data_IF_366863929227
#
_entry.id   IF_366863929227
#
_cell.length_a   1.000
_cell.length_b   1.000
_cell.length_c   1.000
_cell.angle_alpha   90.00
_cell.angle_beta   90.00
_cell.angle_gamma   90.00
#
_symmetry.space_group_name_H-M   'P 1'
#
loop_
_entity.id
_entity.type
_entity.pdbx_description
1 polymer ?
#
# COMPACT_ATOMS: atom_id res chain seq x y z
N UNK A 1 -19.94 -7.23 -10.15
CA UNK A 1 -19.00 -8.43 -9.70
C UNK A 1 -17.73 -7.31 -9.16
N UNK A 2 -17.63 -7.48 -8.38
CA UNK A 2 -15.83 -6.12 -7.56
C UNK A 2 -15.35 -7.06 -8.22
N UNK A 3 -14.09 -6.05 -9.08
CA UNK A 3 -13.22 -6.75 -9.86
C UNK A 3 -11.81 -7.20 -9.32
N UNK A 4 -11.04 -7.72 -9.03
CA UNK A 4 -9.79 -8.23 -8.43
C UNK A 4 -8.73 -7.00 -9.24
N UNK A 5 -9.22 -6.63 -10.66
CA UNK A 5 -8.21 -5.95 -10.91
C UNK A 5 -7.77 -4.52 -10.16
N UNK A 6 -8.12 -4.09 -9.07
CA UNK A 6 -7.64 -2.80 -8.18
C UNK A 6 -6.62 -3.47 -7.60
N UNK A 7 -6.89 -4.54 -7.16
CA UNK A 7 -5.58 -5.15 -6.03
C UNK A 7 -4.37 -5.45 -6.88
N UNK A 8 -4.45 -5.81 -7.52
CA UNK A 8 -2.90 -6.62 -8.41
C UNK A 8 -2.56 -5.07 -9.16
N UNK A 9 -3.83 -3.70 -9.80
CA UNK A 9 -2.84 -2.83 -10.37
C UNK A 9 -2.34 -1.82 -8.90
N UNK A 10 -2.93 -1.92 -8.03
CA UNK A 10 -2.58 -1.50 -6.48
C UNK A 10 -1.67 -1.68 -6.24
N UNK A 11 -1.30 -3.35 -5.76
CA UNK A 11 -0.27 -3.80 -5.71
C UNK A 11 1.11 -3.60 -5.89
N UNK A 12 1.24 -3.58 -7.58
CA UNK A 12 1.85 -3.46 -8.28
C UNK A 12 2.74 -1.44 -7.96
N UNK A 13 2.00 -0.74 -8.19
CA UNK A 13 2.03 0.42 -7.88
C UNK A 13 2.46 0.70 -6.77
N UNK A 14 2.54 -0.04 -5.56
CA UNK A 14 3.23 0.29 -4.22
C UNK A 14 4.07 -0.58 -3.81
N UNK A 15 4.41 -1.25 -4.76
CA UNK A 15 5.71 -2.54 -4.77
C UNK A 15 6.66 -1.35 -5.77
N UNK A 16 6.35 -1.00 -6.60
CA UNK A 16 7.26 0.19 -7.29
C UNK A 16 7.53 1.65 -6.42
N UNK A 17 6.77 1.78 -5.76
CA UNK A 17 6.87 3.17 -4.82
C UNK A 17 7.75 2.84 -3.85
N UNK A 18 7.51 1.76 -3.03
CA UNK A 18 8.24 1.27 -2.14
C UNK A 18 9.83 0.92 -2.11
N UNK A 19 9.97 0.86 -3.59
CA UNK A 19 11.19 0.23 -3.78
C UNK A 19 12.02 1.33 -4.34
N UNK A 20 11.31 2.52 -4.87
CA UNK A 20 11.68 3.87 -5.58
C UNK A 20 12.25 4.33 -4.30
N UNK A 21 11.31 4.36 -2.90
CA UNK A 21 11.20 4.90 -1.67
C UNK A 21 12.50 4.92 -0.73
N UNK A 22 12.74 3.32 -0.95
CA UNK A 22 13.80 2.91 -0.63
C UNK A 22 15.09 3.17 -0.94
N UNK A 23 15.45 3.23 -2.16
CA UNK A 23 16.10 3.47 -3.03
C UNK A 23 16.80 5.31 -2.73
N UNK A 24 15.90 5.96 -3.10
CA UNK A 24 15.88 7.33 -2.45
C UNK A 24 16.27 7.91 -1.15
N UNK A 25 15.89 7.23 -0.30
CA UNK A 25 16.15 7.20 1.20
C UNK A 25 17.18 6.84 1.82
N UNK A 26 17.65 5.45 1.04
CA UNK A 26 18.82 4.60 2.02
C UNK A 26 19.93 4.46 1.06
N UNK A 27 20.21 4.90 -0.19
CA UNK A 27 20.83 5.00 -1.45
C UNK A 27 21.98 5.73 -1.60
N UNK A 28 20.90 6.78 -1.94
CA UNK A 28 20.61 8.60 -2.17
C UNK A 28 21.06 9.12 -1.28
N UNK A 29 20.75 8.83 -0.16
CA UNK A 29 20.50 9.93 1.23
C UNK A 29 19.27 10.86 1.09
N UNK A 30 18.72 11.18 0.04
CA UNK A 30 17.94 12.33 -0.37
C UNK A 30 17.16 13.59 0.29
N UNK A 31 17.91 14.58 0.80
CA UNK A 31 16.95 15.18 1.57
C UNK A 31 15.97 15.30 1.75
N UNK A 32 15.03 14.79 2.21
CA UNK A 32 13.44 14.73 2.32
C UNK A 32 12.83 15.85 3.05
N UNK A 33 12.39 17.05 2.21
CA UNK A 33 12.72 18.42 2.77
C UNK A 33 11.36 18.36 3.74
N UNK A 34 10.24 16.79 3.93
CA UNK A 34 9.73 16.50 5.24
C UNK A 34 9.26 15.08 5.13
N UNK A 35 10.56 14.82 6.05
CA UNK A 35 10.55 13.76 6.11
C UNK A 35 9.77 12.74 7.14
N UNK A 36 8.65 13.34 7.98
CA UNK A 36 7.44 12.97 8.37
C UNK A 36 6.34 12.79 7.54
N UNK A 37 6.07 13.89 7.04
CA UNK A 37 4.99 13.32 5.75
C UNK A 37 5.39 12.42 4.63
N UNK A 38 6.67 12.46 4.66
CA UNK A 38 7.31 11.00 3.47
C UNK A 38 7.29 9.72 4.57
N UNK A 39 7.12 10.13 5.57
CA UNK A 39 7.05 8.99 6.35
C UNK A 39 5.91 8.73 6.44
N UNK A 40 4.85 9.15 6.68
CA UNK A 40 3.42 8.89 6.34
C UNK A 40 3.09 8.23 5.40
N UNK A 41 3.20 8.78 4.18
CA UNK A 41 3.33 8.12 2.88
C UNK A 41 4.00 6.46 2.87
N UNK A 42 4.84 6.38 3.23
CA UNK A 42 5.44 4.93 3.24
C UNK A 42 4.42 4.40 4.42
N UNK A 43 4.20 4.44 5.01
CA UNK A 43 3.29 3.82 5.86
C UNK A 43 1.92 3.69 5.37
N UNK A 44 1.12 4.58 4.78
CA UNK A 44 -0.16 4.38 3.88
C UNK A 44 -0.39 3.11 2.59
N UNK A 45 1.32 3.50 2.21
CA UNK A 45 2.02 2.39 1.12
C UNK A 45 1.79 0.96 1.87
N UNK A 46 2.42 0.96 2.46
CA UNK A 46 2.63 -0.71 3.41
C UNK A 46 1.14 -1.00 3.80
N UNK A 47 0.33 -0.27 4.22
CA UNK A 47 -1.25 -0.93 4.92
C UNK A 47 -1.99 -0.96 3.27
N UNK A 48 -2.02 -0.45 2.35
CA UNK A 48 -2.21 -0.38 1.11
C UNK A 48 -2.23 -1.71 0.53
N UNK A 49 -0.79 -2.06 0.65
CA UNK A 49 0.17 -2.90 -0.39
C UNK A 49 -0.32 -3.82 0.47
N UNK A 50 -0.66 -4.24 1.78
CA UNK A 50 -0.85 -5.17 2.77
C UNK A 50 -2.29 -5.81 2.03
N UNK A 51 -3.42 -4.13 2.38
CA UNK A 51 -4.95 -4.71 2.00
C UNK A 51 -4.42 -6.11 0.87
N UNK A 52 -4.26 -5.23 -0.56
CA UNK A 52 -3.82 -5.92 -2.04
C UNK A 52 -3.88 -7.08 -2.08
N UNK A 53 -2.33 -7.54 -1.62
CA UNK A 53 -1.96 -8.67 -1.24
C UNK A 53 -3.13 -9.52 -0.23
N UNK A 54 -3.71 -9.28 0.71
CA UNK A 54 -4.81 -9.76 1.66
C UNK A 54 -5.63 -10.25 0.13
N UNK A 55 -6.52 -9.29 -0.37
CA UNK A 55 -7.35 -9.29 -1.40
C UNK A 55 -7.17 -10.60 -2.31
N UNK A 56 -5.42 -10.15 -2.73
CA UNK A 56 -4.96 -11.37 -3.76
C UNK A 56 -5.13 -12.93 -3.44
N UNK A 57 -5.01 -13.14 -1.93
CA UNK A 57 -4.35 -14.38 -1.25
C UNK A 57 -6.01 -15.12 -0.79
N UNK A 58 -6.46 -14.03 -0.55
CA UNK A 58 -8.11 -14.53 -0.19
C UNK A 58 -9.09 -14.47 -1.45
N UNK A 59 -8.80 -14.35 -2.53
CA UNK A 59 -9.09 -14.41 -3.74
C UNK A 59 -10.99 -13.19 -3.48
N UNK A 60 -10.49 -11.78 -2.57
CA UNK A 60 -11.84 -11.11 -2.21
C UNK A 60 -10.79 -9.46 -2.76
N UNK A 61 -11.84 -8.57 -3.63
CA UNK A 61 -11.89 -7.23 -4.24
C UNK A 61 -11.17 -6.67 -2.85
N UNK A 62 -10.66 -5.80 -3.15
CA UNK A 62 -10.13 -4.77 -1.89
C UNK A 62 -11.50 -3.92 -1.35
N UNK A 63 -12.47 -3.37 -2.10
CA UNK A 63 -13.53 -3.01 -1.39
C UNK A 63 -14.04 -3.88 -0.38
N UNK A 64 -14.01 -5.30 -0.34
CA UNK A 64 -14.52 -6.23 0.51
C UNK A 64 -13.77 -6.52 1.69
N UNK A 65 -12.15 -6.06 1.37
CA UNK A 65 -10.90 -6.14 2.37
C UNK A 65 -11.49 -4.84 3.05
N UNK A 66 -11.33 -3.75 2.65
CA UNK A 66 -11.67 -2.44 3.20
C UNK A 66 -13.10 -3.32 4.33
N UNK A 67 -14.15 -2.90 4.15
CA UNK A 67 -15.63 -3.21 4.81
C UNK A 67 -14.91 -4.15 6.21
N UNK A 68 -14.11 -5.25 5.62
CA UNK A 68 -13.61 -5.85 6.90
C UNK A 68 -13.13 -5.72 7.84
N UNK A 69 -11.88 -4.79 7.77
CA UNK A 69 -11.19 -3.74 8.94
C UNK A 69 -12.08 -3.05 9.28
N UNK A 70 -12.84 -2.22 8.44
CA UNK A 70 -13.85 -1.04 9.00
C UNK A 70 -14.67 -1.90 10.22
N UNK A 71 -15.39 -2.90 9.80
CA UNK A 71 -16.13 -3.78 10.57
C UNK A 71 -15.49 -4.30 11.85
N UNK A 72 -14.37 -4.34 11.54
CA UNK A 72 -13.19 -4.82 12.74
C UNK A 72 -13.22 -4.28 13.85
N UNK A 73 -13.26 -3.08 13.93
CA UNK A 73 -13.58 -1.67 14.71
C UNK A 73 -14.51 -1.22 15.73
N UNK A 74 -15.61 -1.53 14.64
CA UNK A 74 -16.97 -1.42 15.76
C UNK A 74 -17.12 -2.22 16.93
#
# INVERSE_FOLDING_TARGET
>A
MMSMLPNYILAFIFIVFLIYSFINIKIEKAKVSNGCLYGIGILIAILLLGMSIYGIIFNIPLGQVQMLIENSFK
#
